data_IF_326384022981
#
_entry.id   IF_326384022981
#
_cell.length_a   1.000
_cell.length_b   1.000
_cell.length_c   1.000
_cell.angle_alpha   90.00
_cell.angle_beta   90.00
_cell.angle_gamma   90.00
#
_symmetry.space_group_name_H-M   'P 1'
#
loop_
_entity.id
_entity.type
_entity.pdbx_description
1 polymer ?
#
# COMPACT_ATOMS: atom_id res chain seq x y z
N UNK A 1 10.48 -30.65 -14.90
CA UNK A 1 10.65 -29.51 -14.16
C UNK A 1 9.96 -28.62 -14.33
N UNK A 2 8.43 -28.19 -13.03
CA UNK A 2 7.83 -26.75 -13.79
C UNK A 2 8.97 -26.01 -13.04
N UNK A 3 8.93 -24.71 -14.21
CA UNK A 3 9.76 -23.63 -14.12
C UNK A 3 8.66 -22.72 -12.84
N UNK A 4 9.97 -22.94 -11.95
CA UNK A 4 9.06 -22.11 -10.61
C UNK A 4 8.62 -20.48 -10.95
N UNK A 5 7.59 -19.99 -11.26
CA UNK A 5 7.25 -18.73 -11.50
C UNK A 5 8.28 -17.68 -10.50
N UNK A 6 8.77 -16.62 -11.42
CA UNK A 6 9.55 -15.92 -10.97
C UNK A 6 8.37 -14.65 -10.34
N UNK A 7 8.91 -14.19 -9.27
CA UNK A 7 8.60 -12.97 -8.77
C UNK A 7 8.71 -11.75 -9.54
N UNK A 8 7.56 -11.40 -10.32
CA UNK A 8 7.07 -10.38 -11.32
C UNK A 8 7.08 -9.17 -10.07
N UNK A 9 7.89 -7.99 -10.80
CA UNK A 9 7.95 -6.51 -9.61
C UNK A 9 7.23 -5.40 -10.53
N UNK A 10 6.63 -4.38 -10.24
CA UNK A 10 6.02 -3.51 -10.51
C UNK A 10 6.48 -1.95 -10.08
N UNK A 11 7.59 -1.72 -10.46
CA UNK A 11 7.86 -0.17 -10.04
C UNK A 11 7.18 0.90 -10.14
N UNK A 12 6.15 1.43 -9.47
CA UNK A 12 5.42 2.90 -9.79
C UNK A 12 6.64 4.31 -10.22
N UNK A 13 6.38 4.87 -10.92
CA UNK A 13 7.45 5.94 -10.69
C UNK A 13 7.05 6.86 -12.11
N UNK A 14 6.62 7.79 -12.03
CA UNK A 14 6.28 8.90 -12.31
C UNK A 14 7.48 9.46 -13.74
N UNK A 15 6.85 9.87 -14.87
CA UNK A 15 7.27 10.03 -16.13
C UNK A 15 8.47 11.02 -16.25
N UNK A 16 8.14 11.92 -15.53
CA UNK A 16 9.17 13.21 -14.98
C UNK A 16 10.08 12.48 -14.13
N UNK A 17 10.01 11.43 -12.86
CA UNK A 17 11.17 10.82 -12.51
C UNK A 17 11.79 10.12 -12.80
N UNK A 18 12.96 10.58 -13.64
CA UNK A 18 13.85 10.06 -14.75
C UNK A 18 14.82 9.48 -13.91
N UNK A 19 14.76 10.55 -13.19
CA UNK A 19 16.35 10.27 -11.98
C UNK A 19 16.10 9.05 -11.15
N UNK A 20 14.65 9.28 -10.11
CA UNK A 20 14.61 8.05 -9.68
C UNK A 20 13.99 6.79 -10.29
N UNK A 21 14.34 6.61 -11.28
CA UNK A 21 14.26 5.27 -12.27
C UNK A 21 15.44 4.64 -11.97
N UNK A 22 15.98 5.94 -12.83
CA UNK A 22 17.56 5.37 -13.06
C UNK A 22 18.43 4.52 -11.66
N UNK A 23 18.44 5.71 -10.41
CA UNK A 23 18.82 4.81 -9.39
C UNK A 23 17.97 3.97 -9.14
N UNK A 24 16.67 3.65 -9.03
CA UNK A 24 15.88 2.30 -8.58
C UNK A 24 16.50 0.84 -9.47
N UNK A 25 16.42 1.29 -10.97
CA UNK A 25 16.65 0.23 -11.67
C UNK A 25 18.24 -0.78 -11.45
N UNK A 26 19.28 -0.43 -11.68
CA UNK A 26 20.32 -1.06 -10.81
C UNK A 26 20.13 -1.63 -9.48
N UNK A 27 19.09 -1.26 -8.74
CA UNK A 27 18.60 -2.33 -7.69
C UNK A 27 17.69 -3.25 -7.93
N UNK A 28 17.21 -3.26 -8.32
CA UNK A 28 16.12 -4.30 -9.37
C UNK A 28 17.21 -4.75 -9.71
N UNK A 29 17.86 -4.72 -10.66
CA UNK A 29 18.90 -5.81 -11.51
C UNK A 29 19.39 -6.58 -10.68
N UNK A 30 19.65 -6.55 -9.81
CA UNK A 30 20.89 -7.27 -8.37
C UNK A 30 19.32 -7.42 -7.80
N UNK A 31 18.69 -7.44 -8.21
CA UNK A 31 17.35 -8.95 -7.63
C UNK A 31 17.29 -9.97 -8.22
N UNK A 32 17.62 -10.13 -9.15
CA UNK A 32 17.55 -11.08 -9.88
C UNK A 32 15.71 -11.37 -10.66
N UNK A 33 15.40 -10.55 -10.38
CA UNK A 33 13.47 -10.35 -10.42
C UNK A 33 13.32 -10.08 -11.77
N UNK A 34 12.16 -10.17 -12.55
CA UNK A 34 11.71 -9.80 -13.66
C UNK A 34 10.88 -8.21 -13.06
N UNK A 35 11.41 -7.17 -13.74
CA UNK A 35 10.40 -6.16 -13.18
C UNK A 35 10.07 -5.55 -14.35
N UNK A 36 8.89 -4.96 -14.34
CA UNK A 36 8.53 -4.01 -15.64
C UNK A 36 7.98 -2.09 -14.36
N UNK A 37 8.83 -1.13 -15.12
CA UNK A 37 7.85 -0.21 -14.98
C UNK A 37 6.70 0.35 -15.07
N UNK A 38 6.08 0.62 -14.03
CA UNK A 38 4.16 1.11 -14.19
C UNK A 38 4.78 2.70 -13.89
N UNK A 39 4.06 3.49 -15.33
CA UNK A 39 3.88 4.66 -15.40
C UNK A 39 3.06 5.23 -13.97
N UNK A 40 3.57 6.40 -13.43
CA UNK A 40 3.08 6.67 -11.78
C UNK A 40 1.68 7.90 -12.62
N UNK A 41 0.63 7.91 -12.08
CA UNK A 41 -0.41 8.91 -12.46
C UNK A 41 0.23 9.78 -12.05
N UNK A 42 0.28 11.04 -12.72
CA UNK A 42 0.45 12.46 -11.85
C UNK A 42 -0.85 13.17 -11.67
N UNK A 43 -1.44 13.38 -10.84
CA UNK A 43 -2.52 13.67 -10.50
C UNK A 43 -2.91 15.45 -10.64
N UNK A 44 -2.01 15.57 -10.36
CA UNK A 44 -1.80 17.34 -10.78
C UNK A 44 -2.52 17.63 -12.65
N UNK A 45 -2.26 16.86 -13.73
CA UNK A 45 -2.33 16.54 -14.65
C UNK A 45 -3.77 15.94 -14.73
N UNK A 46 -4.58 16.12 -13.94
CA UNK A 46 -5.91 15.02 -13.84
C UNK A 46 -7.06 16.12 -14.26
N UNK A 47 -7.56 16.25 -15.46
CA UNK A 47 -8.34 17.45 -15.26
C UNK A 47 -9.73 17.32 -14.13
N UNK A 48 -10.60 19.17 -13.89
CA UNK A 48 -10.76 19.12 -12.51
C UNK A 48 -12.21 18.14 -12.59
N UNK A 49 -12.66 17.95 -13.77
CA UNK A 49 -14.06 17.29 -13.82
C UNK A 49 -13.88 15.37 -12.86
N UNK A 50 -12.37 14.88 -13.59
CA UNK A 50 -12.01 13.50 -13.03
C UNK A 50 -11.59 13.59 -11.77
N UNK A 51 -10.75 14.44 -11.43
CA UNK A 51 -10.67 14.50 -9.93
C UNK A 51 -11.62 14.57 -8.64
N UNK A 52 -12.98 15.24 -9.78
CA UNK A 52 -13.98 15.24 -8.48
C UNK A 52 -15.05 13.80 -8.70
N UNK A 53 -15.20 13.71 -10.43
CA UNK A 53 -15.69 12.15 -9.87
C UNK A 53 -14.89 11.41 -9.48
N UNK A 54 -13.65 10.98 -9.30
CA UNK A 54 -12.58 10.19 -8.61
C UNK A 54 -13.25 10.68 -7.00
N UNK A 55 -12.91 11.68 -6.66
CA UNK A 55 -13.49 11.79 -5.21
C UNK A 55 -14.35 12.69 -4.88
N UNK A 56 -15.27 12.60 -5.54
CA UNK A 56 -16.77 13.48 -5.05
C UNK A 56 -16.74 13.79 -3.55
N UNK A 57 -16.69 15.06 -2.91
CA UNK A 57 -16.94 16.09 -1.34
C UNK A 57 -17.90 16.53 -1.60
N UNK A 58 -18.98 16.56 -0.54
CA UNK A 58 -18.53 15.11 0.18
C UNK A 58 -19.26 14.01 -0.02
N UNK A 59 -18.43 12.60 0.40
CA UNK A 59 -18.04 11.39 -0.33
C UNK A 59 -19.47 10.48 0.22
N UNK A 60 -20.27 9.67 -0.39
CA UNK A 60 -21.43 9.47 -0.14
C UNK A 60 -21.41 8.51 1.28
N UNK A 61 -20.21 7.82 1.52
CA UNK A 61 -20.18 7.26 2.71
C UNK A 61 -18.95 7.74 4.00
N UNK A 62 -18.50 9.14 3.12
CA UNK A 62 -18.22 10.14 4.29
C UNK A 62 -16.98 9.79 5.12
N UNK A 63 -15.81 8.52 4.92
CA UNK A 63 -15.46 7.32 5.51
C UNK A 63 -14.19 8.54 6.27
N UNK A 64 -13.50 9.62 5.09
CA UNK A 64 -12.35 10.34 5.25
C UNK A 64 -12.77 11.66 5.38
N UNK A 65 -11.68 12.27 6.44
CA UNK A 65 -12.23 13.33 6.50
C UNK A 65 -11.67 14.90 6.31
N UNK A 66 -11.43 15.31 4.99
CA UNK A 66 -10.92 15.49 3.87
C UNK A 66 -11.04 15.08 2.32
N UNK A 67 -11.46 16.06 1.48
CA UNK A 67 -10.78 15.48 -0.02
C UNK A 67 -9.48 14.68 -0.04
N UNK A 68 -9.28 14.12 -0.94
CA UNK A 68 -8.04 14.00 -1.09
C UNK A 68 -7.35 14.87 -2.28
N UNK A 69 -6.03 14.92 -1.93
CA UNK A 69 -5.28 16.28 -3.00
C UNK A 69 -4.67 15.16 -4.20
N UNK A 70 -4.87 15.64 -5.20
CA UNK A 70 -4.39 15.34 -6.82
C UNK A 70 -3.34 14.29 -6.67
N UNK A 71 -2.50 14.57 -5.80
CA UNK A 71 -1.15 13.46 -5.55
C UNK A 71 -1.55 12.38 -4.72
N UNK A 72 -2.53 12.35 -3.79
CA UNK A 72 -3.08 10.81 -3.25
C UNK A 72 -4.07 10.57 -4.39
N UNK A 73 -4.96 11.50 -4.98
CA UNK A 73 -5.38 10.44 -6.17
C UNK A 73 -4.62 9.86 -7.08
N UNK A 74 -3.55 10.64 -7.46
CA UNK A 74 -2.59 10.10 -8.46
C UNK A 74 -1.82 8.48 -8.21
N UNK A 75 -1.56 8.88 -6.79
CA UNK A 75 -0.80 7.53 -5.99
C UNK A 75 -1.95 6.00 -6.15
N UNK A 76 -2.69 6.56 -5.67
CA UNK A 76 -3.94 5.68 -5.83
C UNK A 76 -4.20 4.72 -6.90
N UNK A 77 -4.21 5.49 -8.07
CA UNK A 77 -4.66 5.12 -9.61
C UNK A 77 -3.41 4.53 -9.90
N UNK A 78 -2.57 4.59 -9.37
CA UNK A 78 -0.72 3.94 -9.76
C UNK A 78 -0.75 2.53 -8.93
N UNK A 79 -1.01 2.60 -7.56
CA UNK A 79 -1.52 1.48 -7.15
C UNK A 79 -2.80 0.28 -7.58
N UNK A 80 -3.84 0.95 -8.17
CA UNK A 80 -4.86 0.38 -8.88
C UNK A 80 -4.44 -0.31 -10.06
N UNK A 81 -3.30 0.34 -10.82
CA UNK A 81 -2.96 -0.40 -12.31
C UNK A 81 -2.36 -1.43 -11.44
N UNK A 82 -1.66 -1.18 -10.98
CA UNK A 82 -0.75 -2.61 -10.45
C UNK A 82 -1.44 -4.05 -10.13
N UNK A 83 -2.52 -3.61 -9.26
CA UNK A 83 -3.63 -4.39 -8.87
C UNK A 83 -4.18 -5.57 -10.24
N UNK A 84 -4.79 -4.14 -10.99
CA UNK A 84 -5.15 -4.20 -12.39
C UNK A 84 -4.26 -5.39 -13.22
N UNK A 85 -2.73 -4.86 -13.13
CA UNK A 85 -1.88 -6.05 -14.17
C UNK A 85 -1.76 -7.06 -13.53
N UNK A 86 -1.58 -7.33 -12.28
CA UNK A 86 -1.61 -8.64 -11.40
C UNK A 86 -2.85 -9.74 -11.66
N UNK A 87 -4.55 -8.98 -12.16
CA UNK A 87 -5.29 -9.75 -12.92
C UNK A 87 -5.46 -10.37 -13.94
N UNK A 88 -5.29 -8.94 -14.91
CA UNK A 88 -4.81 -8.99 -16.49
C UNK A 88 -3.84 -10.36 -16.61
N UNK A 89 -3.07 -10.43 -16.20
CA UNK A 89 -2.19 -11.69 -16.33
C UNK A 89 -2.05 -12.57 -15.41
N UNK A 90 -2.65 -13.16 -14.90
CA UNK A 90 -2.84 -13.91 -14.18
C UNK A 90 -1.60 -13.75 -12.94
N UNK A 91 -1.30 -12.92 -12.55
CA UNK A 91 0.09 -13.27 -11.42
C UNK A 91 -0.20 -13.48 -10.28
N UNK A 92 0.46 -14.60 -9.82
CA UNK A 92 0.11 -15.47 -8.82
C UNK A 92 0.60 -14.59 -7.31
N UNK A 93 1.99 -13.81 -7.66
CA UNK A 93 1.95 -12.89 -6.26
C UNK A 93 2.63 -11.64 -7.10
N UNK A 94 3.00 -10.38 -6.92
CA UNK A 94 3.84 -9.38 -7.42
C UNK A 94 4.19 -8.61 -6.45
N UNK A 95 5.27 -7.93 -6.54
CA UNK A 95 5.89 -7.40 -5.79
C UNK A 95 5.86 -5.48 -6.43
N UNK A 96 4.69 -4.67 -5.56
CA UNK A 96 4.54 -3.41 -5.78
C UNK A 96 5.38 -2.51 -5.05
N UNK A 97 6.33 -1.54 -5.47
CA UNK A 97 7.08 -0.20 -5.26
C UNK A 97 6.68 0.66 -6.01
N UNK A 98 6.90 1.85 -4.95
CA UNK A 98 6.89 2.83 -5.13
C UNK A 98 8.74 3.34 -5.27
N UNK A 99 9.32 4.52 -6.18
CA UNK A 99 10.62 4.83 -6.71
C UNK A 99 11.21 5.74 -5.69
N UNK A 100 10.67 5.83 -4.20
CA UNK A 100 11.61 5.95 -3.13
C UNK A 100 11.86 4.80 -2.20
N UNK A 101 12.10 4.02 -2.41
CA UNK A 101 12.72 2.79 -2.33
C UNK A 101 14.17 2.84 -1.80
N UNK A 102 14.86 2.29 -0.83
CA UNK A 102 16.50 1.10 -1.35
C UNK A 102 16.11 0.00 -0.19
N UNK A 103 16.94 -0.65 -0.51
CA UNK A 103 17.47 -2.46 -0.24
C UNK A 103 17.45 -1.91 1.27
N UNK A 104 16.87 -2.82 2.87
CA UNK A 104 17.38 -2.83 4.29
C UNK A 104 18.81 -4.03 4.28
N UNK A 105 18.64 -4.70 3.45
CA UNK A 105 20.00 -5.85 3.42
C UNK A 105 20.19 -6.25 2.18
N UNK A 106 21.25 -6.68 1.68
CA UNK A 106 21.73 -7.81 0.68
C UNK A 106 20.94 -9.44 0.80
N UNK A 107 20.62 -9.81 1.73
CA UNK A 107 19.36 -11.15 1.86
C UNK A 107 17.86 -10.70 1.51
N UNK A 108 17.78 -9.54 1.50
CA UNK A 108 16.68 -9.00 0.70
C UNK A 108 16.25 -9.79 -0.14
N UNK A 109 17.16 -10.12 -1.60
CA UNK A 109 17.46 -10.69 -2.77
C UNK A 109 16.91 -12.07 -2.40
N UNK A 110 17.42 -13.05 -1.71
CA UNK A 110 16.79 -14.37 -1.37
C UNK A 110 15.61 -14.46 -0.74
N UNK A 111 15.43 -13.38 0.24
CA UNK A 111 13.86 -13.54 1.21
C UNK A 111 12.61 -13.29 0.14
N UNK A 112 12.72 -12.59 -0.73
CA UNK A 112 11.80 -11.91 -1.56
C UNK A 112 10.52 -13.25 -2.05
N UNK A 113 11.54 -14.64 -2.58
CA UNK A 113 10.88 -15.31 -3.30
C UNK A 113 9.85 -16.44 -1.90
N UNK A 114 10.76 -16.22 -1.05
CA UNK A 114 10.16 -17.84 0.08
C UNK A 114 8.99 -16.85 0.79
N UNK A 115 8.97 -15.76 1.07
CA UNK A 115 7.81 -14.76 1.29
C UNK A 115 6.89 -14.25 0.19
N UNK A 116 6.63 -14.08 -1.16
CA UNK A 116 5.86 -14.65 -2.23
C UNK A 116 5.46 -16.07 -1.69
N UNK A 117 5.77 -17.08 -1.98
CA UNK A 117 5.31 -18.56 -1.84
C UNK A 117 4.42 -18.59 -0.53
N UNK A 118 4.60 -18.15 0.39
CA UNK A 118 4.18 -17.78 1.69
C UNK A 118 2.48 -17.65 1.53
N UNK A 119 2.12 -16.55 0.50
CA UNK A 119 1.16 -16.02 0.20
C UNK A 119 -0.49 -17.24 0.36
N UNK A 120 0.12 -18.30 0.00
CA UNK A 120 -0.64 -19.42 -0.23
C UNK A 120 -0.64 -20.75 0.41
N UNK A 121 0.62 -20.23 1.57
CA UNK A 121 1.19 -21.00 2.74
C UNK A 121 0.10 -21.76 4.21
N UNK A 122 0.29 -22.07 4.84
CA UNK A 122 -0.52 -22.51 5.83
C UNK A 122 -1.24 -20.96 6.73
N UNK A 123 -0.34 -19.96 6.00
CA UNK A 123 -0.72 -18.84 6.89
C UNK A 123 -0.93 -17.70 5.69
N UNK A 124 -2.06 -18.09 5.08
CA UNK A 124 -2.28 -17.44 3.86
C UNK A 124 -2.75 -15.85 3.84
N UNK A 125 -1.81 -14.96 3.23
CA UNK A 125 -2.26 -13.28 2.84
C UNK A 125 -2.28 -13.13 1.94
N UNK A 126 -3.24 -11.52 1.33
CA UNK A 126 -3.62 -10.99 0.39
C UNK A 126 -2.75 -10.06 0.00
N UNK A 127 -2.46 -9.02 1.47
CA UNK A 127 -0.90 -8.37 0.63
C UNK A 127 0.38 -8.40 2.02
N UNK A 128 1.13 -8.49 1.97
CA UNK A 128 2.54 -8.56 2.95
C UNK A 128 2.72 -7.21 2.51
N UNK A 129 3.35 -6.54 3.88
CA UNK A 129 4.13 -5.00 4.11
C UNK A 129 5.20 -5.78 4.08
N UNK A 130 6.18 -4.87 3.09
CA UNK A 130 7.47 -5.18 3.13
C UNK A 130 8.58 -3.94 4.35
N UNK A 131 7.99 -2.86 5.01
CA UNK A 131 8.65 -1.64 5.54
C UNK A 131 7.29 -1.42 6.31
N UNK A 132 8.45 -0.90 7.63
CA UNK A 132 7.93 -0.18 8.14
C UNK A 132 6.84 -0.82 9.75
N UNK A 133 7.75 -2.24 9.66
CA UNK A 133 7.02 -3.29 10.91
C UNK A 133 6.46 -2.45 11.94
N UNK A 134 4.97 -2.43 12.57
CA UNK A 134 4.56 -1.63 13.74
C UNK A 134 5.21 -2.10 14.75
N UNK A 135 5.14 -2.00 15.67
CA UNK A 135 5.18 -2.35 17.44
C UNK A 135 3.32 -2.76 17.73
N UNK A 136 3.96 -4.29 18.40
CA UNK A 136 2.41 -4.43 18.96
C UNK A 136 1.68 -5.67 17.76
N UNK A 137 2.59 -6.11 16.30
CA UNK A 137 2.10 -7.03 15.41
C UNK A 137 2.91 -8.53 16.54
N UNK A 138 1.70 -9.53 15.82
CA UNK A 138 2.14 -10.85 16.49
C UNK A 138 2.96 -11.52 15.57
N UNK A 139 3.66 -12.63 15.47
CA UNK A 139 4.65 -13.70 15.02
C UNK A 139 2.95 -14.71 14.59
N UNK A 140 2.60 -14.72 13.11
CA UNK A 140 1.18 -15.76 12.87
C UNK A 140 1.91 -16.81 11.81
N UNK A 141 3.37 -16.48 11.42
CA UNK A 141 3.98 -17.92 10.72
C UNK A 141 5.39 -17.68 10.56
N UNK A 142 6.69 -18.14 11.09
CA UNK A 142 7.95 -18.57 10.52
C UNK A 142 8.61 -19.22 9.59
N UNK A 143 9.35 -18.64 8.36
CA UNK A 143 9.39 -19.04 7.25
C UNK A 143 10.68 -19.84 7.42
N UNK A 144 11.99 -19.58 8.72
CA UNK A 144 12.87 -19.91 8.10
C UNK A 144 13.74 -18.53 8.46
N UNK A 145 15.21 -19.09 8.75
CA UNK A 145 16.21 -17.87 8.30
C UNK A 145 16.04 -16.55 9.40
N UNK A 146 14.98 -16.61 10.20
CA UNK A 146 14.76 -15.42 11.18
C UNK A 146 13.49 -14.54 10.37
N UNK A 147 12.92 -15.19 9.79
CA UNK A 147 11.90 -14.45 8.52
C UNK A 147 10.98 -14.90 9.21
N UNK A 148 9.74 -13.77 9.77
CA UNK A 148 8.79 -13.99 10.12
C UNK A 148 7.10 -13.00 9.55
N UNK A 149 6.28 -14.00 8.96
CA UNK A 149 4.96 -13.54 9.09
C UNK A 149 4.32 -12.83 10.44
N UNK A 150 3.73 -11.55 10.61
CA UNK A 150 3.20 -10.83 11.62
C UNK A 150 2.33 -10.42 11.25
N UNK A 151 1.31 -10.08 12.61
CA UNK A 151 0.23 -9.49 11.59
C UNK A 151 -0.60 -8.75 13.11
N UNK A 152 -1.10 -7.75 12.72
CA UNK A 152 -1.70 -6.95 14.02
C UNK A 152 -1.55 -5.42 14.08
N UNK A 153 -1.09 -4.85 14.93
CA UNK A 153 -0.64 -3.88 15.88
C UNK A 153 -2.00 -2.68 14.80
N UNK A 154 -1.09 -1.43 14.83
CA UNK A 154 -1.76 -0.13 13.99
C UNK A 154 -1.63 -0.46 12.53
N UNK A 155 -0.86 -1.43 12.02
CA UNK A 155 -0.54 -1.85 10.68
C UNK A 155 0.35 -0.44 10.09
N UNK A 156 1.59 -0.78 9.33
CA UNK A 156 2.18 0.17 8.53
C UNK A 156 1.44 1.46 7.80
N UNK A 157 1.50 2.65 7.62
CA UNK A 157 0.88 3.55 6.84
C UNK A 157 1.84 3.95 5.38
N UNK A 158 2.04 3.12 4.86
CA UNK A 158 2.84 3.31 3.58
C UNK A 158 2.43 2.27 2.29
N UNK A 159 2.61 3.13 1.17
CA UNK A 159 2.44 2.09 0.00
C UNK A 159 3.85 1.66 -0.55
N UNK A 160 5.41 2.13 0.14
CA UNK A 160 6.65 2.15 -0.69
C UNK A 160 6.92 0.50 -1.25
N UNK A 161 6.64 -0.39 -0.39
CA UNK A 161 6.87 -1.54 -0.61
C UNK A 161 5.78 -2.67 -0.16
N UNK A 162 5.09 -3.71 -0.77
CA UNK A 162 4.27 -4.32 0.00
C UNK A 162 4.31 -5.53 -1.24
N UNK A 163 4.32 -7.28 -1.27
CA UNK A 163 3.62 -7.83 -1.95
C UNK A 163 2.19 -7.82 -1.73
N UNK A 164 1.65 -8.38 -2.85
CA UNK A 164 0.46 -8.32 -3.31
C UNK A 164 0.16 -9.98 -3.97
N UNK A 165 -0.93 -10.99 -3.35
CA UNK A 165 -1.08 -12.21 -4.00
C UNK A 165 -2.27 -11.88 -4.84
N UNK A 166 -2.66 -12.33 -6.36
CA UNK A 166 -3.86 -12.55 -6.73
C UNK A 166 -4.90 -12.27 -6.45
N UNK A 167 -5.77 -13.04 -5.41
CA UNK A 167 -6.45 -12.87 -4.33
C UNK A 167 -6.76 -11.57 -3.68
N UNK A 168 -5.16 -10.89 -3.07
CA UNK A 168 -5.53 -9.97 -2.71
C UNK A 168 -6.16 -8.88 -3.83
N UNK A 169 -4.91 -8.74 -5.22
CA UNK A 169 -5.40 -7.98 -5.75
C UNK A 169 -6.87 -7.68 -6.78
N UNK A 170 -7.53 -9.20 -6.75
CA UNK A 170 -8.92 -9.06 -6.53
C UNK A 170 -9.87 -8.60 -5.74
N UNK A 171 -9.01 -8.56 -4.83
CA UNK A 171 -10.70 -7.78 -3.99
C UNK A 171 -10.26 -6.76 -3.73
N UNK A 172 -8.97 -5.88 -3.92
CA UNK A 172 -8.46 -4.48 -4.33
C UNK A 172 -9.13 -3.99 -5.35
N UNK A 173 -8.83 -4.36 -6.62
CA UNK A 173 -8.93 -3.96 -7.59
C UNK A 173 -10.71 -3.45 -7.90
N UNK A 174 -11.89 -4.44 -7.68
CA UNK A 174 -13.22 -4.14 -7.82
C UNK A 174 -14.00 -3.32 -6.88
N UNK A 175 -14.73 -2.02 -7.59
CA UNK A 175 -15.59 -1.20 -7.03
C UNK A 175 -15.20 0.14 -6.65
N UNK A 176 -14.16 0.93 -7.00
CA UNK A 176 -14.07 1.96 -6.63
C UNK A 176 -13.57 2.72 -7.60
N UNK A 177 -15.20 3.41 -8.57
CA UNK A 177 -15.51 4.87 -9.02
C UNK A 177 -14.78 5.95 -8.10
N UNK A 178 -15.72 5.79 -6.77
CA UNK A 178 -15.71 6.73 -6.17
C UNK A 178 -13.86 6.39 -4.76
N UNK A 179 -12.85 7.17 -4.97
CA UNK A 179 -11.67 7.22 -4.03
C UNK A 179 -11.94 7.75 -2.71
N UNK A 180 -12.46 6.80 -1.33
CA UNK A 180 -12.73 6.73 -0.12
C UNK A 180 -11.96 7.45 0.85
N UNK A 181 -10.83 7.18 0.50
CA UNK A 181 -9.33 7.54 1.09
C UNK A 181 -8.19 7.73 0.65
N UNK A 182 -6.69 7.87 1.10
CA UNK A 182 -5.38 7.41 0.02
C UNK A 182 -5.28 6.28 0.64
N UNK A 183 -4.35 5.61 -0.37
CA UNK A 183 -4.17 4.29 -0.52
C UNK A 183 -3.43 3.58 0.77
N UNK A 184 -2.37 4.21 0.95
CA UNK A 184 -1.91 3.79 2.21
C UNK A 184 -3.18 3.56 3.28
N UNK A 185 -4.19 4.20 3.78
CA UNK A 185 -5.07 4.10 4.36
C UNK A 185 -6.50 2.34 4.19
N UNK A 186 -6.36 2.99 2.91
CA UNK A 186 -7.11 1.15 2.37
C UNK A 186 -6.60 0.46 2.39
N UNK A 187 -5.38 0.00 2.24
CA UNK A 187 -4.49 -1.05 2.77
C UNK A 187 -4.34 -1.57 4.29
N UNK A 188 -5.13 -0.59 5.10
CA UNK A 188 -5.30 -1.10 6.70
C UNK A 188 -6.61 -1.07 7.16
N UNK A 189 -7.57 -0.85 6.35
CA UNK A 189 -9.44 -1.59 6.88
C UNK A 189 -9.68 -2.55 5.81
N UNK A 190 -9.34 -3.04 6.98
CA UNK A 190 -8.97 -4.77 6.39
C UNK A 190 -10.08 -5.18 6.22
N UNK A 191 -11.09 -5.23 7.27
CA UNK A 191 -12.48 -5.68 7.48
C UNK A 191 -12.96 -4.73 6.07
N UNK A 192 -13.41 -3.76 5.54
CA UNK A 192 -13.61 -3.73 4.23
C UNK A 192 -13.97 -4.53 3.37
N UNK A 193 -12.85 -5.45 2.91
CA UNK A 193 -12.56 -5.69 1.78
C UNK A 193 -12.13 -7.19 1.70
N UNK A 194 -12.39 -7.59 3.22
CA UNK A 194 -11.75 -8.93 3.78
C UNK A 194 -10.45 -9.27 2.98
N UNK A 195 -9.60 -8.41 3.32
CA UNK A 195 -8.10 -8.34 3.87
C UNK A 195 -7.31 -9.08 4.41
N UNK A 196 -6.80 -9.88 4.39
CA UNK A 196 -5.37 -10.34 5.10
C UNK A 196 -4.46 -9.71 4.83
N UNK A 197 -4.06 -8.76 5.79
CA UNK A 197 -2.91 -8.36 5.78
C UNK A 197 -2.02 -8.71 6.35
N UNK A 198 -0.51 -8.79 6.28
CA UNK A 198 0.76 -9.22 7.27
C UNK A 198 1.96 -8.59 7.06
N UNK A 199 2.60 -8.42 7.70
CA UNK A 199 4.01 -7.49 7.39
C UNK A 199 4.96 -8.46 7.97
N UNK A 200 6.42 -8.59 6.87
CA UNK A 200 7.25 -9.58 6.95
C UNK A 200 8.10 -8.96 8.18
N UNK A 201 8.93 -9.77 9.06
CA UNK A 201 10.01 -9.48 9.88
C UNK A 201 11.24 -9.99 9.39
N UNK A 202 12.44 -9.45 9.10
CA UNK A 202 12.16 -8.10 9.00
C UNK A 202 11.51 -7.26 8.12
N UNK A 203 11.97 -6.04 8.31
CA UNK A 203 11.06 -5.36 6.92
C UNK A 203 12.19 -5.31 5.91
N UNK A 204 12.21 -5.51 4.80
CA UNK A 204 13.04 -6.03 3.19
C UNK A 204 13.42 -4.32 2.81
N UNK A 205 12.98 -3.70 3.16
CA UNK A 205 13.29 -1.96 2.25
C UNK A 205 13.02 -1.11 3.16
N UNK A 206 13.30 0.48 2.80
CA UNK A 206 12.80 1.61 4.35
C UNK A 206 12.92 2.32 3.03
N UNK A 207 12.34 3.15 3.16
CA UNK A 207 12.09 4.37 2.25
C UNK A 207 12.93 5.71 2.56
N UNK A 208 13.18 6.01 1.16
CA UNK A 208 14.16 7.15 1.05
C UNK A 208 13.52 8.30 0.98
N UNK A 209 13.99 9.23 2.01
CA UNK A 209 14.07 11.04 2.34
C UNK A 209 13.18 11.08 3.15
N UNK A 210 12.98 10.15 4.35
CA UNK A 210 11.79 10.88 5.60
C UNK A 210 12.30 11.65 6.41
N UNK A 211 13.48 12.02 6.23
CA UNK A 211 14.21 12.37 6.95
C UNK A 211 14.71 14.02 6.04
N UNK A 212 14.90 14.14 5.00
CA UNK A 212 14.96 15.10 3.99
C UNK A 212 14.59 15.66 3.06
N UNK A 213 12.86 15.03 3.06
CA UNK A 213 11.96 15.99 1.88
C UNK A 213 10.63 15.71 2.47
N UNK A 214 10.05 16.59 2.58
CA UNK A 214 8.14 16.62 2.61
C UNK A 214 8.15 15.83 1.52
N UNK A 215 7.15 14.15 2.37
CA UNK A 215 6.22 13.83 1.12
C UNK A 215 5.53 14.72 0.18
N UNK A 216 6.25 14.31 -1.31
CA UNK A 216 5.70 15.28 -2.12
C UNK A 216 4.20 14.96 -2.32
N UNK A 217 3.33 13.49 -1.99
CA UNK A 217 2.49 13.56 -1.78
C UNK A 217 1.61 14.24 -0.60
N UNK A 218 2.19 14.24 0.01
CA UNK A 218 1.51 15.80 1.15
C UNK A 218 1.57 17.04 0.63
N UNK A 219 2.31 17.70 0.21
CA UNK A 219 2.64 18.75 -1.01
C UNK A 219 0.77 19.43 -1.20
N UNK A 220 0.16 19.97 -1.03
CA UNK A 220 -1.00 20.36 -1.23
C UNK A 220 -2.09 19.70 -0.20
N UNK A 221 -2.33 19.32 0.90
CA UNK A 221 -3.04 18.82 2.32
C UNK A 221 -3.44 20.09 2.87
N UNK A 222 -4.71 20.51 2.72
CA UNK A 222 -5.14 22.06 3.01
C UNK A 222 -5.04 22.10 4.89
N UNK A 223 -4.31 22.89 5.38
CA UNK A 223 -4.25 23.44 6.63
C UNK A 223 -5.41 23.70 7.04
N UNK A 224 -5.93 23.17 7.63
CA UNK A 224 -7.34 23.11 8.13
C UNK A 224 -7.32 23.91 9.35
N UNK A 225 -5.79 24.41 9.88
CA UNK A 225 -5.14 25.48 10.61
C UNK A 225 -6.37 26.79 10.45
N UNK A 226 -6.46 27.21 8.96
CA UNK A 226 -6.94 28.51 8.59
C UNK A 226 -8.09 28.19 7.90
N UNK A 227 -8.96 27.27 8.18
CA UNK A 227 -10.64 27.12 7.74
C UNK A 227 -11.08 27.98 9.14
N UNK A 228 -12.40 28.43 8.50
CA UNK A 228 -13.38 29.55 9.82
C UNK A 228 -13.79 28.19 10.83
N UNK A 229 -13.78 28.28 12.28
CA UNK A 229 -14.22 27.51 13.05
C UNK A 229 -15.38 26.46 13.08
N UNK A 230 -16.39 27.48 12.67
CA UNK A 230 -17.41 25.56 12.14
C UNK A 230 -17.08 25.02 10.66
N UNK A 231 -16.37 25.30 9.87
CA UNK A 231 -16.14 24.60 8.73
C UNK A 231 -15.30 23.37 9.86
N UNK A 232 -13.67 24.01 10.61
CA UNK A 232 -12.55 23.52 10.88
C UNK A 232 -13.26 22.20 11.92
N UNK A 233 -14.36 22.66 12.75
CA UNK A 233 -15.13 21.68 13.31
C UNK A 233 -15.65 20.72 12.88
N UNK A 234 -15.92 20.60 11.92
CA UNK A 234 -17.24 19.42 11.38
C UNK A 234 -15.47 18.79 10.66
N UNK A 235 -14.57 19.15 10.28
CA UNK A 235 -13.42 18.05 9.77
C UNK A 235 -12.85 17.56 11.26
N UNK A 236 -13.51 18.47 12.28
CA UNK A 236 -12.48 17.57 13.60
C UNK A 236 -13.47 15.89 13.85
N UNK A 237 -14.95 16.88 13.50
CA UNK A 237 -15.99 15.60 14.19
C UNK A 237 -16.10 14.72 13.05
N UNK A 238 -15.43 14.94 11.59
CA UNK A 238 -15.16 13.73 10.83
C UNK A 238 -13.69 13.07 10.96
N UNK A 239 -13.03 14.08 11.51
CA UNK A 239 -11.37 12.94 11.75
C UNK A 239 -11.97 12.17 13.17
N UNK A 240 -12.79 12.52 13.75
CA UNK A 240 -12.93 11.62 14.97
C UNK A 240 -13.87 10.34 14.78
N UNK A 241 -14.77 10.87 14.25
CA UNK A 241 -15.53 9.93 13.60
C UNK A 241 -14.84 8.77 13.24
N UNK A 242 -13.90 8.94 11.98
CA UNK A 242 -12.68 7.95 11.09
C UNK A 242 -12.14 7.04 12.48
N UNK A 243 -11.33 8.03 13.18
CA UNK A 243 -10.77 7.16 14.34
C UNK A 243 -11.60 6.64 15.00
N UNK A 244 -12.35 6.70 15.41
CA UNK A 244 -13.76 5.65 16.59
C UNK A 244 -14.06 4.51 15.73
N UNK A 245 -14.30 4.51 14.56
CA UNK A 245 -14.63 3.04 13.69
C UNK A 245 -13.31 2.91 13.42
N UNK A 246 -12.09 3.31 12.97
CA UNK A 246 -11.07 2.57 12.77
C UNK A 246 -10.54 2.02 14.57
N UNK A 247 -10.87 2.46 15.63
CA UNK A 247 -10.28 2.52 16.99
C UNK A 247 -11.53 1.11 17.49
N UNK A 248 -12.75 0.84 16.75
CA UNK A 248 -13.52 0.20 17.29
C UNK A 248 -13.39 -1.58 16.60
N UNK A 249 -13.09 -1.03 14.69
CA UNK A 249 -12.61 -1.93 14.13
C UNK A 249 -11.58 -3.61 14.75
N UNK A 250 -10.31 -2.15 15.21
CA UNK A 250 -9.14 -2.76 15.56
C UNK A 250 -9.50 -3.73 16.61
N UNK A 251 -10.27 -2.88 17.81
CA UNK A 251 -10.68 -3.66 19.01
C UNK A 251 -11.49 -5.07 18.99
N UNK A 252 -12.74 -4.82 18.28
CA UNK A 252 -13.64 -5.73 17.48
C UNK A 252 -13.00 -7.18 17.00
N UNK A 253 -11.26 -6.97 16.73
CA UNK A 253 -11.07 -7.53 16.05
C UNK A 253 -11.48 -8.13 14.44
N UNK A 254 -12.05 -7.41 14.05
CA UNK A 254 -12.68 -7.00 12.48
C UNK A 254 -11.30 -6.92 11.42
N UNK A 255 -10.66 -6.57 11.99
CA UNK A 255 -9.25 -6.74 10.86
C UNK A 255 -8.16 -7.89 11.39
N UNK A 256 -8.71 -8.62 12.42
CA UNK A 256 -7.56 -9.94 12.49
C UNK A 256 -8.48 -11.24 12.96
N UNK A 257 -8.14 -11.76 11.12
CA UNK A 257 -9.05 -13.03 10.74
C UNK A 257 -8.00 -13.73 11.16
N UNK A 258 -8.43 -15.24 11.93
CA UNK A 258 -7.71 -16.56 12.23
C UNK A 258 -6.99 -16.94 11.26
N UNK A 259 -5.47 -16.75 10.91
CA UNK A 259 -4.90 -17.05 9.48
C UNK A 259 -4.74 -18.53 9.94
N UNK A 260 -5.18 -18.85 10.98
CA UNK A 260 -5.21 -20.68 11.05
C UNK A 260 -5.63 -21.16 11.09
N UNK A 261 -6.17 -21.65 9.85
CA UNK A 261 -7.54 -22.87 9.91
C UNK A 261 -6.85 -24.08 9.15
#
# INVERSE_FOLDING_TARGET
MTERPRLHVLLINLDRSSDRLARCAPLLDRLGVSWERVPGVEGKKLAAGELARRNPHPAPHGEWFRPLTPGEIGCFLSHLRCWQIIEERNLDCALVLEDDFDLRSECTLTRLQALAESATGPAPWDVLKLTRLRQGARTVASLGDGLELRQGGKGPEDGTAYLVSRRGAAKLTPRREHLLRPVDFELKHTWERDLVVCSASPDMFWQVGSDVAASVIGDGRASYRDFPPLQKTLVYLRKHRYHVRFWLASRLGLGRRNVLR
#
